data_IF_891681118419
#
_entry.id   IF_891681118419
#
_cell.length_a   1.000
_cell.length_b   1.000
_cell.length_c   1.000
_cell.angle_alpha   90.00
_cell.angle_beta   90.00
_cell.angle_gamma   90.00
#
_symmetry.space_group_name_H-M   'P 1'
#
loop_
_entity.id
_entity.type
_entity.pdbx_description
1 polymer ?
#
# COMPACT_ATOMS: atom_id res chain seq x y z
N UNK A 1 1.13 -8.75 0.37
CA UNK A 1 0.82 -7.85 -1.21
C UNK A 1 0.86 -8.76 -2.08
N UNK A 2 0.26 -8.82 -2.85
CA UNK A 2 0.10 -9.44 -4.31
C UNK A 2 1.02 -8.92 -5.64
N UNK A 3 1.33 -7.68 -5.63
CA UNK A 3 2.54 -7.15 -6.18
C UNK A 3 3.66 -6.99 -5.45
N UNK A 4 4.86 -7.61 -6.08
CA UNK A 4 6.23 -7.64 -5.76
C UNK A 4 6.77 -5.95 -5.72
N UNK A 5 7.15 -5.27 -4.32
CA UNK A 5 8.29 -4.69 -4.53
C UNK A 5 9.53 -4.92 -4.91
N UNK A 6 9.99 -4.19 -5.97
CA UNK A 6 11.70 -4.00 -6.11
C UNK A 6 12.09 -2.94 -6.29
N UNK A 7 13.72 -2.86 -6.29
CA UNK A 7 14.40 -1.79 -7.02
C UNK A 7 13.93 -1.08 -7.99
N UNK A 8 13.67 0.17 -8.41
CA UNK A 8 13.17 0.80 -9.29
C UNK A 8 11.41 0.63 -9.69
N UNK A 9 10.88 -0.68 -8.55
CA UNK A 9 9.31 -0.78 -9.05
C UNK A 9 8.75 0.67 -8.47
N UNK A 10 7.38 1.53 -9.47
CA UNK A 10 6.87 1.91 -8.43
C UNK A 10 6.13 1.51 -7.20
N UNK A 11 6.46 2.51 -6.43
CA UNK A 11 5.28 2.12 -5.21
C UNK A 11 4.09 2.09 -5.00
N UNK A 12 3.53 3.60 -5.42
CA UNK A 12 2.09 3.75 -5.48
C UNK A 12 1.66 2.54 -6.64
N UNK A 13 2.10 2.71 -7.62
CA UNK A 13 1.68 1.70 -8.72
C UNK A 13 1.25 0.08 -8.16
N UNK A 14 2.47 -0.67 -7.40
CA UNK A 14 1.71 -1.58 -6.86
C UNK A 14 1.09 -1.51 -5.41
N UNK A 15 1.04 0.06 -4.73
CA UNK A 15 -0.68 0.06 -3.82
C UNK A 15 -1.81 -0.24 -4.85
N UNK A 16 -1.79 0.37 -5.05
CA UNK A 16 -3.33 0.81 -6.25
C UNK A 16 -3.72 -0.73 -6.87
N UNK A 17 -2.46 -1.50 -7.52
CA UNK A 17 -2.80 -2.76 -7.86
C UNK A 17 -3.34 -3.64 -6.48
N UNK A 18 -2.74 -3.61 -5.67
CA UNK A 18 -3.44 -4.48 -4.42
C UNK A 18 -4.36 -3.84 -3.78
N UNK A 19 -4.83 -2.54 -3.90
CA UNK A 19 -6.25 -2.22 -3.77
C UNK A 19 -6.99 -2.41 -4.79
N UNK A 20 -6.99 -2.72 -5.59
CA UNK A 20 -8.05 -3.09 -7.49
C UNK A 20 -8.15 -4.57 -6.82
N UNK A 21 -6.81 -5.36 -6.60
CA UNK A 21 -7.44 -6.44 -6.25
C UNK A 21 -8.14 -7.06 -4.82
N UNK A 22 -7.81 -6.09 -4.18
CA UNK A 22 -8.88 -6.59 -2.64
C UNK A 22 -10.45 -5.70 -2.76
N UNK A 23 -10.60 -4.69 -4.12
CA UNK A 23 -11.73 -4.53 -3.85
C UNK A 23 -12.73 -4.95 -5.36
N UNK A 24 -12.01 -5.59 -6.24
CA UNK A 24 -12.67 -6.99 -6.77
C UNK A 24 -12.99 -8.41 -6.09
N UNK A 25 -12.95 -8.13 -5.31
CA UNK A 25 -12.85 -9.46 -3.93
C UNK A 25 -11.77 -10.68 -4.40
N UNK A 26 -10.85 -10.28 -4.82
CA UNK A 26 -9.57 -11.44 -5.16
C UNK A 26 -8.54 -11.19 -4.06
N UNK A 27 -8.86 -10.57 -3.59
CA UNK A 27 -7.67 -10.28 -2.36
C UNK A 27 -8.11 -9.72 -0.99
N UNK A 28 -7.63 -10.11 -0.12
CA UNK A 28 -7.74 -9.73 1.38
C UNK A 28 -6.64 -9.07 2.14
N UNK A 29 -6.38 -7.66 2.75
CA UNK A 29 -5.63 -7.27 4.00
C UNK A 29 -5.41 -8.35 5.18
N UNK A 30 -4.51 -8.97 5.44
CA UNK A 30 -4.09 -10.03 6.31
C UNK A 30 -3.43 -9.37 7.28
N UNK A 31 -2.70 -8.31 7.12
CA UNK A 31 -1.52 -7.93 8.17
C UNK A 31 -1.00 -6.48 7.26
N UNK A 32 -0.71 -5.27 8.30
CA UNK A 32 -0.01 -4.18 7.78
C UNK A 32 1.69 -4.03 8.47
N UNK A 33 2.14 -3.31 7.58
CA UNK A 33 3.76 -2.94 7.88
C UNK A 33 4.10 -1.71 7.75
N UNK A 34 4.23 -0.50 8.32
CA UNK A 34 4.15 0.23 8.38
C UNK A 34 3.42 1.40 7.70
N UNK A 35 1.86 0.61 8.20
CA UNK A 35 0.65 1.43 7.12
C UNK A 35 0.23 1.22 8.51
N UNK A 36 -0.73 2.13 8.55
CA UNK A 36 -2.20 2.54 9.74
C UNK A 36 -3.41 1.79 9.27
N UNK A 37 -3.67 0.54 10.39
CA UNK A 37 -4.92 0.22 10.14
C UNK A 37 -6.54 0.92 10.10
N UNK A 38 -7.11 1.02 8.98
CA UNK A 38 -8.31 2.43 9.23
C UNK A 38 -9.08 1.46 10.05
N UNK A 39 -10.16 1.75 10.91
CA UNK A 39 -10.84 1.69 11.90
C UNK A 39 -11.92 0.65 11.26
N UNK A 40 -12.78 1.20 10.15
CA UNK A 40 -13.66 0.46 9.05
C UNK A 40 -12.71 -0.81 8.42
N UNK A 41 -11.43 -1.16 8.45
CA UNK A 41 -10.79 -1.93 7.46
C UNK A 41 -11.17 -1.24 6.02
N UNK A 42 -11.26 -0.37 5.67
CA UNK A 42 -11.42 -0.35 4.14
C UNK A 42 -10.27 0.80 4.05
N UNK A 43 -8.91 0.10 3.19
CA UNK A 43 -8.06 0.37 2.61
C UNK A 43 -7.85 1.73 1.41
N UNK A 44 -6.80 2.40 1.26
CA UNK A 44 -6.70 3.15 0.04
C UNK A 44 -5.38 3.38 -0.14
N UNK A 45 -4.98 3.48 -1.36
CA UNK A 45 -3.72 2.80 -1.69
C UNK A 45 -2.65 4.77 -1.69
N UNK A 46 -4.07 5.57 -1.53
CA UNK A 46 -3.01 6.88 -0.99
C UNK A 46 -2.84 7.27 0.06
N UNK A 47 -3.61 6.18 0.90
CA UNK A 47 -3.41 6.73 2.38
C UNK A 47 -2.24 5.69 3.30
N UNK A 48 -2.51 4.67 2.06
CA UNK A 48 -0.88 3.85 2.10
C UNK A 48 0.50 4.43 1.93
N UNK A 49 0.29 5.22 0.98
CA UNK A 49 1.40 6.03 0.46
C UNK A 49 1.53 7.00 0.98
N UNK A 50 0.87 7.76 2.04
CA UNK A 50 1.09 8.65 2.88
C UNK A 50 1.60 8.48 4.15
N UNK A 51 1.31 7.20 4.73
CA UNK A 51 1.95 6.20 5.43
C UNK A 51 3.43 5.92 4.94
N UNK A 52 3.50 5.55 3.89
CA UNK A 52 4.82 4.67 3.74
C UNK A 52 5.85 6.16 3.52
N UNK A 53 5.73 7.12 3.13
CA UNK A 53 6.45 8.39 2.66
C UNK A 53 6.80 9.09 4.62
N UNK A 54 5.70 8.87 5.09
CA UNK A 54 6.41 9.57 6.60
C UNK A 54 7.37 8.27 7.23
N UNK A 55 7.65 7.00 7.01
CA UNK A 55 9.40 6.77 7.18
C UNK A 55 10.09 6.32 6.37
N UNK A 56 9.85 7.24 4.83
CA UNK A 56 10.70 6.80 3.72
C UNK A 56 11.84 7.93 4.08
N UNK A 57 13.14 8.03 3.55
CA UNK A 57 13.92 8.82 3.57
C UNK A 57 14.19 10.33 2.80
N UNK A 58 13.96 11.23 3.54
CA UNK A 58 13.51 12.39 2.83
C UNK A 58 13.88 13.10 1.18
N UNK A 59 15.04 12.18 0.99
CA UNK A 59 15.86 12.20 -0.50
C UNK A 59 15.20 10.78 -1.28
N UNK A 60 13.82 10.65 -0.85
CA UNK A 60 13.10 9.62 -1.89
C UNK A 60 11.61 10.39 -2.33
N UNK A 61 11.10 11.22 -2.32
CA UNK A 61 10.34 12.45 -2.37
C UNK A 61 10.17 12.90 -3.71
#
# INVERSE_FOLDING_TARGET
MVAKISHGSNLYGALSYNQEKVDEGLGKVLATNLVIEPADGAFNASACMQDFERFMPSHIT
#
